data_IF_456204895056
#
_entry.id   IF_456204895056
#
_cell.length_a   1.000
_cell.length_b   1.000
_cell.length_c   1.000
_cell.angle_alpha   90.00
_cell.angle_beta   90.00
_cell.angle_gamma   90.00
#
_symmetry.space_group_name_H-M   'P 1'
#
loop_
_entity.id
_entity.type
_entity.pdbx_description
1 polymer ?
#
# COMPACT_ATOMS: atom_id res chain seq x y z
N UNK A 1 8.66 13.87 2.00
CA UNK A 1 8.84 13.01 3.34
C UNK A 1 9.29 11.80 3.53
N UNK A 2 9.60 10.86 2.48
CA UNK A 2 10.50 9.62 2.26
C UNK A 2 11.85 9.70 1.66
N UNK A 3 12.46 10.83 1.98
CA UNK A 3 14.20 11.29 1.22
C UNK A 3 14.32 12.71 2.35
N UNK A 4 14.20 12.50 3.40
CA UNK A 4 14.92 13.74 4.00
C UNK A 4 16.41 13.21 4.21
N UNK A 5 17.41 13.96 3.74
CA UNK A 5 18.50 14.06 4.40
C UNK A 5 18.81 13.57 6.20
N UNK A 6 18.99 12.44 6.36
CA UNK A 6 19.39 11.93 7.93
C UNK A 6 18.44 11.35 8.15
N UNK A 7 17.52 10.52 7.55
CA UNK A 7 17.07 9.58 7.81
C UNK A 7 17.04 8.12 7.57
N UNK A 8 18.19 7.33 7.98
CA UNK A 8 18.55 6.41 7.29
C UNK A 8 17.26 5.10 6.99
N UNK A 9 18.10 4.33 6.38
CA UNK A 9 17.03 3.09 5.16
C UNK A 9 16.31 2.17 6.40
N UNK A 10 16.64 2.32 8.04
CA UNK A 10 15.68 1.46 8.57
C UNK A 10 14.90 1.94 8.95
N UNK A 11 14.34 3.21 9.11
CA UNK A 11 12.81 3.67 9.26
C UNK A 11 11.71 3.18 7.95
N UNK A 12 12.89 3.10 7.00
CA UNK A 12 11.67 2.78 5.70
C UNK A 12 11.20 1.22 5.62
N UNK A 13 12.62 0.44 6.10
CA UNK A 13 12.75 -0.81 6.43
C UNK A 13 10.92 -1.10 7.40
N UNK A 14 11.40 -0.89 8.36
CA UNK A 14 10.22 -0.77 9.34
C UNK A 14 8.75 -0.38 8.89
N UNK A 15 8.55 0.08 8.33
CA UNK A 15 7.16 0.85 7.64
C UNK A 15 6.98 -0.46 6.69
N UNK A 16 7.66 -0.58 6.02
CA UNK A 16 7.80 -1.73 4.97
C UNK A 16 7.23 -3.41 5.47
N UNK A 17 8.28 -3.76 6.56
CA UNK A 17 7.51 -4.70 7.14
C UNK A 17 6.68 -4.63 7.66
N UNK A 18 6.39 -3.76 8.12
CA UNK A 18 4.88 -3.64 9.34
C UNK A 18 4.07 -3.59 8.10
N UNK A 19 3.95 -2.98 7.43
CA UNK A 19 2.55 -3.50 6.27
C UNK A 19 3.05 -4.74 5.47
N UNK A 20 3.89 -5.63 5.48
CA UNK A 20 4.01 -7.07 5.17
C UNK A 20 3.27 -7.38 5.86
N UNK A 21 3.79 -7.65 7.62
CA UNK A 21 2.90 -8.47 8.41
C UNK A 21 1.50 -7.94 8.60
N UNK A 22 1.55 -6.91 8.67
CA UNK A 22 -0.38 -7.02 8.42
C UNK A 22 -0.57 -7.72 7.18
N UNK A 23 -0.54 -7.66 6.19
CA UNK A 23 -0.90 -8.34 4.94
C UNK A 23 -0.83 -9.49 5.16
N UNK A 24 0.45 -10.23 5.43
CA UNK A 24 0.09 -11.12 6.04
C UNK A 24 -0.35 -12.27 6.84
N UNK A 25 -1.34 -11.74 7.71
CA UNK A 25 -1.94 -11.71 8.88
C UNK A 25 -3.08 -11.97 8.03
N UNK A 26 -3.72 -11.32 7.50
CA UNK A 26 -5.72 -11.32 7.06
C UNK A 26 -5.50 -12.25 5.29
N UNK A 27 -4.32 -12.12 4.67
CA UNK A 27 -4.08 -13.19 3.42
C UNK A 27 -4.27 -14.70 4.15
N UNK A 28 -3.37 -14.82 5.03
CA UNK A 28 -3.17 -16.02 5.95
C UNK A 28 -4.77 -16.28 5.99
N UNK A 29 -5.52 -15.33 7.14
CA UNK A 29 -7.07 -15.56 7.39
C UNK A 29 -7.87 -16.04 6.93
N UNK A 30 -8.15 -15.15 5.60
CA UNK A 30 -8.79 -15.64 4.50
C UNK A 30 -8.41 -16.92 3.19
N UNK A 31 -7.17 -16.93 3.18
CA UNK A 31 -6.70 -18.09 2.69
C UNK A 31 -7.10 -19.28 3.16
N UNK A 32 -7.03 -19.24 4.66
CA UNK A 32 -7.38 -20.59 5.70
C UNK A 32 -8.74 -20.93 5.71
N UNK A 33 -9.43 -19.83 4.85
CA UNK A 33 -11.33 -19.75 5.10
C UNK A 33 -11.60 -19.10 6.71
N UNK A 34 -10.93 -18.99 7.69
CA UNK A 34 -11.21 -17.85 8.86
C UNK A 34 -12.01 -17.22 8.54
N UNK A 35 -11.83 -16.60 7.70
CA UNK A 35 -12.95 -15.33 7.17
C UNK A 35 -13.69 -15.36 5.78
N UNK A 36 -14.94 -14.44 5.39
CA UNK A 36 -15.23 -14.80 3.93
C UNK A 36 -14.25 -13.44 3.18
N UNK A 37 -14.27 -13.82 2.30
CA UNK A 37 -14.29 -12.48 1.07
C UNK A 37 -14.86 -11.68 0.47
N UNK A 38 -14.75 -10.32 0.43
CA UNK A 38 -15.90 -9.19 0.21
C UNK A 38 -15.04 -8.72 -0.77
N UNK A 39 -14.89 -9.18 -2.13
CA UNK A 39 -14.35 -8.81 -3.52
C UNK A 39 -14.19 -7.04 -3.33
N UNK A 40 -15.36 -6.95 -4.12
CA UNK A 40 -15.88 -5.24 -3.90
C UNK A 40 -15.71 -4.39 -2.95
N UNK A 41 -15.65 -4.86 -1.48
CA UNK A 41 -16.03 -4.35 -0.25
C UNK A 41 -14.53 -4.37 -0.24
N UNK A 42 -13.32 -5.17 -0.27
CA UNK A 42 -11.96 -5.06 0.07
C UNK A 42 -11.08 -3.90 -0.73
N UNK A 43 -11.97 -4.35 -2.77
CA UNK A 43 -10.85 -3.47 -3.25
C UNK A 43 -11.61 -1.57 -3.06
N UNK A 44 -12.61 -1.40 -2.12
CA UNK A 44 -13.08 -0.27 -2.35
C UNK A 44 -12.06 0.65 -1.18
N UNK A 45 -11.79 -0.34 -0.04
CA UNK A 45 -11.55 -0.20 0.80
C UNK A 45 -9.92 0.28 0.77
N UNK A 46 -9.53 -0.82 -0.14
CA UNK A 46 -8.02 -0.67 -0.59
C UNK A 46 -7.78 1.05 -1.59
N UNK A 47 -8.45 1.12 -2.27
CA UNK A 47 -8.81 2.27 -2.76
C UNK A 47 -8.62 3.47 -1.95
N UNK A 48 -9.60 3.80 -0.87
CA UNK A 48 -10.10 4.63 0.12
C UNK A 48 -8.53 4.68 0.71
N UNK A 49 -7.66 3.70 1.21
CA UNK A 49 -6.33 4.04 1.45
C UNK A 49 -4.97 4.09 0.44
N UNK A 50 -5.58 4.43 -0.55
CA UNK A 50 -4.99 4.77 -1.89
C UNK A 50 -5.22 6.10 -1.29
N UNK A 51 -6.24 6.43 -1.20
CA UNK A 51 -6.92 8.11 -2.08
C UNK A 51 -6.25 9.08 -0.38
N UNK A 52 -6.51 8.58 0.25
CA UNK A 52 -6.55 8.68 1.54
C UNK A 52 -4.98 9.50 1.89
N UNK A 53 -3.94 8.00 1.33
CA UNK A 53 -2.40 8.81 0.77
C UNK A 53 -2.33 9.36 -0.15
N UNK A 54 -2.73 9.68 -1.14
CA UNK A 54 -2.69 10.65 -2.28
C UNK A 54 -3.01 12.09 -1.67
N UNK A 55 -4.20 12.18 -0.66
CA UNK A 55 -4.33 13.25 0.09
C UNK A 55 -3.52 13.78 1.27
N UNK A 56 -2.70 12.84 2.27
CA UNK A 56 -2.12 13.26 3.13
C UNK A 56 -0.85 13.60 2.18
N UNK A 57 -0.07 13.32 1.13
CA UNK A 57 0.61 14.03 -0.03
C UNK A 57 0.37 15.02 -0.67
N UNK A 58 -0.61 15.30 -1.14
CA UNK A 58 -0.91 16.44 -1.56
C UNK A 58 -1.02 17.82 -0.98
N UNK A 59 -1.10 17.48 0.57
CA UNK A 59 -1.11 18.81 1.45
C UNK A 59 0.43 19.31 1.30
N UNK A 60 0.13 20.34 1.67
CA UNK A 60 1.11 21.75 1.68
C UNK A 60 1.33 21.77 3.27
N UNK A 61 0.55 21.93 4.13
CA UNK A 61 1.11 22.31 5.78
C UNK A 61 0.16 21.09 6.60
N UNK A 62 1.17 20.99 7.76
CA UNK A 62 0.98 19.95 8.64
C UNK A 62 0.01 20.23 9.27
N UNK A 63 -1.17 19.71 9.15
CA UNK A 63 -2.75 19.94 10.50
C UNK A 63 -2.24 18.94 11.54
N UNK A 64 -3.34 19.15 12.68
CA UNK A 64 -2.78 18.15 13.46
C UNK A 64 -3.17 16.40 13.54
N UNK A 65 -3.85 16.85 12.43
CA UNK A 65 -4.73 14.77 12.16
C UNK A 65 -3.56 14.51 11.14
N UNK A 66 -2.51 15.13 10.36
CA UNK A 66 -1.72 14.92 9.68
C UNK A 66 0.13 14.38 10.41
N UNK A 67 -0.24 14.77 11.90
CA UNK A 67 1.01 14.93 12.84
C UNK A 67 1.02 13.19 12.91
N UNK A 68 -0.08 12.39 12.94
CA UNK A 68 -0.38 10.90 13.54
C UNK A 68 0.00 10.49 13.13
N UNK A 69 -0.42 10.52 11.43
CA UNK A 69 -0.02 9.79 10.21
C UNK A 69 1.71 9.77 10.15
N UNK A 70 2.21 10.78 10.02
CA UNK A 70 3.56 11.35 9.88
C UNK A 70 4.61 10.43 11.07
N UNK A 71 3.89 10.81 12.53
CA UNK A 71 4.39 10.67 13.78
C UNK A 71 4.20 8.62 13.74
N UNK A 72 3.44 8.36 13.37
CA UNK A 72 3.24 6.99 13.31
C UNK A 72 2.87 6.05 12.26
N UNK A 73 3.96 6.20 11.39
CA UNK A 73 3.99 5.98 9.82
C UNK A 73 3.68 4.33 10.23
N UNK A 74 4.57 3.57 10.71
CA UNK A 74 4.50 1.91 10.80
C UNK A 74 3.33 1.36 11.46
N UNK A 75 2.44 1.73 12.55
CA UNK A 75 1.31 1.34 12.92
C UNK A 75 0.30 1.48 11.44
N UNK A 76 0.33 2.96 11.02
CA UNK A 76 -0.45 3.05 10.06
C UNK A 76 -0.59 1.81 8.84
N UNK A 77 0.90 1.76 8.17
CA UNK A 77 1.41 0.83 7.19
C UNK A 77 0.74 -0.62 7.52
N UNK A 78 1.07 -1.50 9.22
CA UNK A 78 0.73 -2.31 9.30
C UNK A 78 -0.96 -2.51 9.11
N UNK A 79 -1.74 -1.39 9.43
CA UNK A 79 -3.61 -1.13 9.40
C UNK A 79 -3.58 -1.53 7.66
N UNK A 80 -3.08 -0.79 6.98
CA UNK A 80 -3.23 -0.90 5.45
C UNK A 80 -2.53 -2.14 4.98
N UNK A 81 -1.60 -2.69 5.31
CA UNK A 81 -1.32 -3.78 5.27
C UNK A 81 -2.16 -4.97 5.65
N UNK A 82 -3.16 -5.08 6.75
CA UNK A 82 -4.33 -5.38 7.14
C UNK A 82 -5.72 -5.95 6.15
N UNK A 83 -5.51 -4.50 5.53
CA UNK A 83 -6.75 -3.87 4.30
C UNK A 83 -6.36 -4.94 2.95
N UNK A 84 -5.50 -4.47 2.33
CA UNK A 84 -4.55 -5.20 1.75
C UNK A 84 -4.35 -6.70 1.32
N UNK A 85 -4.15 -7.55 2.89
CA UNK A 85 -3.98 -8.82 2.41
C UNK A 85 -5.31 -9.25 2.67
N UNK A 86 -6.56 -8.91 2.15
CA UNK A 86 -7.99 -9.34 1.87
C UNK A 86 -7.82 -9.79 0.42
N UNK A 87 -7.17 -8.47 -0.40
CA UNK A 87 -7.65 -8.21 -1.82
C UNK A 87 -7.08 -9.61 -2.60
N UNK A 88 -5.78 -10.39 -1.97
CA UNK A 88 -4.89 -11.29 -3.18
C UNK A 88 -5.62 -13.10 -2.73
N UNK A 89 -6.79 -13.05 -1.59
CA UNK A 89 -6.91 -14.28 -1.16
C UNK A 89 -7.53 -15.05 -2.21
N UNK A 90 -8.39 -14.66 -3.07
CA UNK A 90 -9.03 -15.07 -4.22
C UNK A 90 -8.07 -15.62 -5.24
N UNK A 91 -6.89 -14.89 -5.38
CA UNK A 91 -5.74 -15.40 -6.43
C UNK A 91 -5.40 -16.65 -6.08
N UNK A 92 -4.67 -17.09 -4.61
CA UNK A 92 -4.64 -18.24 -4.46
C UNK A 92 -5.33 -19.47 -4.33
N UNK A 93 -6.44 -19.37 -4.14
CA UNK A 93 -7.53 -20.20 -4.45
C UNK A 93 -7.88 -20.68 -6.22
N UNK A 94 -7.77 -19.48 -6.64
CA UNK A 94 -7.90 -19.60 -8.12
C UNK A 94 -7.03 -20.72 -9.06
N UNK A 95 -6.01 -20.64 -8.42
CA UNK A 95 -4.83 -21.67 -8.85
C UNK A 95 -4.96 -23.18 -8.24
N UNK A 96 -5.46 -22.89 -7.52
CA UNK A 96 -6.53 -24.62 -7.00
C UNK A 96 -4.62 -25.50 -6.10
N UNK A 97 -4.34 -24.81 -5.44
CA UNK A 97 -2.81 -24.72 -4.50
C UNK A 97 -3.42 -25.75 -3.61
N UNK A 98 -2.44 -27.21 -3.60
CA UNK A 98 -2.79 -27.50 -2.40
C UNK A 98 -2.64 -27.07 -0.96
N UNK A 99 -2.95 -27.81 0.00
CA UNK A 99 -3.90 -27.43 1.32
C UNK A 99 -1.70 -27.76 2.04
N UNK A 100 -1.55 -28.48 1.84
CA UNK A 100 -0.23 -28.77 1.99
C UNK A 100 0.95 -27.53 1.39
N UNK A 101 0.62 -27.36 0.27
CA UNK A 101 1.80 -26.30 -0.15
C UNK A 101 1.63 -24.89 0.25
N UNK A 102 0.28 -24.82 1.18
CA UNK A 102 -0.19 -23.16 1.47
C UNK A 102 0.67 -22.17 2.50
N UNK A 103 1.05 -22.67 3.54
CA UNK A 103 1.59 -21.93 4.40
C UNK A 103 3.06 -21.67 3.41
N UNK A 104 3.57 -22.43 2.82
CA UNK A 104 5.24 -22.33 2.30
C UNK A 104 4.71 -21.08 0.96
N UNK A 105 3.92 -21.42 -0.03
CA UNK A 105 3.47 -20.24 -0.86
C UNK A 105 2.97 -18.84 -0.56
N UNK A 106 2.35 -19.01 0.83
CA UNK A 106 2.12 -17.79 1.47
C UNK A 106 3.63 -17.07 2.32
N UNK A 107 4.54 -18.25 2.83
CA UNK A 107 5.74 -17.15 3.36
C UNK A 107 6.47 -16.83 1.96
N UNK A 108 6.34 -17.42 1.06
CA UNK A 108 7.26 -17.47 -0.13
C UNK A 108 6.77 -15.67 -1.07
N UNK A 109 5.55 -15.83 -1.03
CA UNK A 109 4.75 -14.60 -1.55
C UNK A 109 4.94 -13.60 -0.70
N UNK A 110 5.01 -13.05 0.37
CA UNK A 110 5.41 -12.54 1.39
C UNK A 110 6.57 -12.07 1.13
N UNK A 111 7.70 -12.83 1.31
CA UNK A 111 8.92 -12.16 0.91
C UNK A 111 8.99 -11.91 -0.19
N UNK A 112 8.95 -12.31 -1.41
CA UNK A 112 8.54 -11.60 -2.26
C UNK A 112 8.02 -10.48 -2.69
N UNK A 113 6.89 -10.24 -1.55
CA UNK A 113 6.44 -8.63 -1.60
C UNK A 113 7.47 -7.78 -1.03
N UNK A 114 7.95 -8.48 0.12
CA UNK A 114 8.68 -7.28 1.33
C UNK A 114 10.56 -7.07 0.57
N UNK A 115 10.91 -8.30 -0.31
CA UNK A 115 12.16 -7.73 -1.71
C UNK A 115 11.78 -6.79 -2.14
N UNK A 116 10.34 -6.85 -2.91
CA UNK A 116 9.89 -6.13 -4.14
C UNK A 116 9.80 -4.85 -3.80
N UNK A 117 9.44 -4.36 -2.58
CA UNK A 117 9.27 -2.54 -2.01
C UNK A 117 10.48 -2.36 -1.30
N UNK A 118 11.29 -3.06 -1.08
CA UNK A 118 12.84 -2.90 -0.78
C UNK A 118 13.49 -2.68 -2.22
N UNK A 119 13.56 -3.12 -2.74
CA UNK A 119 14.57 -3.00 -4.31
C UNK A 119 13.70 -1.83 -4.44
N UNK A 120 12.35 -1.86 -4.89
CA UNK A 120 12.00 -0.53 -5.64
C UNK A 120 12.09 0.59 -4.73
N UNK A 121 11.83 0.95 -3.72
CA UNK A 121 12.47 2.46 -2.59
C UNK A 121 13.80 2.45 -2.66
N UNK A 122 14.69 1.32 -2.82
CA UNK A 122 16.08 1.60 -3.00
C UNK A 122 16.26 2.14 -4.19
N UNK A 123 15.61 1.50 -5.36
CA UNK A 123 15.78 2.63 -7.15
C UNK A 123 15.21 3.42 -6.55
N UNK A 124 14.17 3.88 -6.36
CA UNK A 124 13.76 5.74 -6.61
C UNK A 124 14.38 6.73 -5.72
N UNK A 125 15.21 6.30 -4.75
CA UNK A 125 16.02 6.77 -3.87
C UNK A 125 17.33 6.95 -4.37
N UNK A 126 17.88 5.87 -5.41
CA UNK A 126 19.33 6.04 -5.92
C UNK A 126 18.84 7.19 -7.28
N UNK A 127 17.59 6.75 -7.72
CA UNK A 127 17.57 8.13 -9.04
C UNK A 127 17.32 9.12 -8.54
N UNK A 128 16.34 9.39 -7.38
CA UNK A 128 16.41 10.98 -7.14
C UNK A 128 17.47 11.71 -6.63
N UNK A 129 18.81 10.65 -5.58
CA UNK A 129 20.72 11.31 -5.54
C UNK A 129 21.11 11.18 -6.76
N UNK A 130 20.56 10.63 -8.05
CA UNK A 130 21.26 10.61 -8.79
C UNK A 130 21.13 11.94 -9.84
N UNK A 131 19.76 12.28 -9.73
CA UNK A 131 18.96 13.59 -10.25
C UNK A 131 19.44 14.58 -9.47
N UNK A 132 20.75 14.80 -8.52
CA UNK A 132 20.79 15.90 -7.28
C UNK A 132 21.15 17.23 -8.77
N UNK A 133 21.38 16.82 -9.60
CA UNK A 133 21.62 18.04 -10.83
C UNK A 133 19.90 18.42 -11.39
N UNK A 134 19.05 18.09 -11.00
CA UNK A 134 17.17 18.61 -11.27
C UNK A 134 16.99 19.63 -10.76
N UNK A 135 16.52 20.86 -10.86
CA UNK A 135 15.92 21.56 -10.20
C UNK A 135 14.51 21.19 -8.92
N UNK A 136 15.21 21.79 -8.11
CA UNK A 136 14.18 21.62 -7.16
C UNK A 136 12.38 21.52 -7.35
N UNK A 137 12.16 22.35 -8.32
CA UNK A 137 11.39 23.12 -9.10
C UNK A 137 10.49 21.67 -10.24
N UNK A 138 11.50 21.36 -11.00
CA UNK A 138 11.10 19.79 -11.23
C UNK A 138 11.16 18.51 -10.47
N UNK A 139 11.65 18.49 -9.59
CA UNK A 139 10.81 17.37 -8.56
C UNK A 139 9.74 17.50 -8.02
N UNK A 140 9.71 18.58 -7.67
CA UNK A 140 8.38 19.08 -7.34
C UNK A 140 7.05 18.37 -8.12
N UNK A 141 7.42 18.88 -9.50
CA UNK A 141 6.21 18.71 -10.28
C UNK A 141 5.99 17.05 -10.89
N UNK A 142 7.19 16.73 -10.83
CA UNK A 142 7.20 14.82 -10.89
C UNK A 142 6.45 14.42 -9.76
N UNK A 143 6.75 14.94 -8.52
CA UNK A 143 5.70 14.44 -7.30
C UNK A 143 4.16 15.04 -7.23
N UNK A 144 4.07 15.89 -7.63
CA UNK A 144 2.81 16.51 -7.61
C UNK A 144 2.03 15.69 -8.84
N UNK A 145 2.54 15.57 -9.92
CA UNK A 145 2.04 14.49 -11.00
C UNK A 145 1.70 13.38 -10.13
N UNK A 146 2.59 12.82 -10.04
CA UNK A 146 2.54 11.50 -9.44
C UNK A 146 1.38 11.26 -7.88
N UNK A 147 1.71 11.90 -7.05
CA UNK A 147 0.41 12.48 -6.39
C UNK A 147 -0.68 12.22 -6.86
N UNK A 148 -0.98 13.58 -7.78
CA UNK A 148 -2.17 13.61 -8.49
C UNK A 148 -2.82 12.55 -9.54
N UNK A 149 -1.82 11.77 -9.93
CA UNK A 149 -2.51 10.52 -10.62
C UNK A 149 -3.03 9.38 -10.11
N UNK A 150 -2.06 9.04 -8.99
CA UNK A 150 -2.40 7.94 -7.75
C UNK A 150 -3.78 8.16 -7.31
N UNK A 151 -3.95 9.84 -7.05
CA UNK A 151 -5.36 10.17 -6.35
C UNK A 151 -6.41 10.16 -7.34
N UNK A 152 -6.28 10.57 -8.68
CA UNK A 152 -6.96 10.55 -9.76
C UNK A 152 -7.61 8.84 -9.90
N UNK A 153 -6.41 8.01 -10.13
CA UNK A 153 -7.11 6.48 -9.90
C UNK A 153 -7.32 6.11 -9.02
N UNK A 154 -7.37 6.35 -7.88
CA UNK A 154 -7.83 5.90 -6.32
C UNK A 154 -9.13 6.36 -6.52
N UNK A 155 -9.51 7.92 -6.44
CA UNK A 155 -11.14 8.00 -7.00
C UNK A 155 -11.83 7.10 -7.68
N UNK A 156 -10.81 7.66 -9.03
CA UNK A 156 -11.90 6.72 -9.99
C UNK A 156 -12.26 5.27 -9.22
N UNK A 157 -11.62 4.14 -9.00
CA UNK A 157 -12.07 2.97 -8.10
C UNK A 157 -12.49 3.16 -7.28
N UNK A 158 -12.42 4.08 -6.47
CA UNK A 158 -13.50 3.75 -5.21
C UNK A 158 -14.91 4.64 -5.84
N UNK A 159 -14.90 5.07 -6.60
CA UNK A 159 -16.48 5.35 -7.29
C UNK A 159 -17.00 3.84 -8.28
N UNK A 160 -15.88 3.25 -8.77
CA UNK A 160 -16.21 2.08 -9.60
C UNK A 160 -16.73 1.11 -8.22
N UNK A 161 -16.08 0.73 -7.50
CA UNK A 161 -16.30 -0.58 -6.77
C UNK A 161 -17.53 -0.20 -5.74
N UNK A 162 -17.57 1.40 -5.62
CA UNK A 162 -18.80 1.84 -4.88
C UNK A 162 -20.12 1.56 -5.46
N UNK A 163 -20.48 1.61 -6.64
CA UNK A 163 -21.28 1.76 -7.60
C UNK A 163 -21.66 0.28 -7.69
N UNK A 164 -20.85 -0.57 -7.76
CA UNK A 164 -20.83 -1.72 -7.95
C UNK A 164 -21.48 -2.26 -6.75
N UNK A 165 -21.16 -2.10 -5.18
CA UNK A 165 -21.64 -2.26 -4.00
C UNK A 165 -23.31 -1.99 -3.98
N UNK A 166 -23.17 -0.52 -4.35
CA UNK A 166 -24.64 0.14 -4.44
C UNK A 166 -25.63 -1.04 -5.38
N UNK A 167 -25.09 -1.12 -6.22
CA UNK A 167 -26.39 -1.76 -7.43
C UNK A 167 -26.23 -3.29 -7.04
N UNK A 168 -25.40 -4.03 -5.99
CA UNK A 168 -26.17 -5.01 -5.00
C UNK A 168 -27.10 -5.10 -3.79
N UNK A 169 -27.02 -3.62 -3.43
CA UNK A 169 -28.32 -3.70 -2.25
C UNK A 169 -29.66 -3.05 -2.57
N UNK A 170 -29.94 -2.37 -3.95
CA UNK A 170 -30.86 -2.04 -4.47
C UNK A 170 -31.41 -2.48 -4.73
#
# INVERSE_FOLDING_TARGET
ALLLPGRGFWPIAKIITAFTLGHSVTLALVSLEVMPNWPSFVELLIAATILMLALELSRASPDERQRYLRTHPWPVASVFGLIHGLGFANVLKDIGMPADDLMAALLSFNIGIEIGQLMFVSAVAILLLAAHQWSARGVRVIRALAVSVMGGVSVFWCLDRGLELAAHVL
#
